data_IF_270207812858
#
_entry.id   IF_270207812858
#
_cell.length_a   1.000
_cell.length_b   1.000
_cell.length_c   1.000
_cell.angle_alpha   90.00
_cell.angle_beta   90.00
_cell.angle_gamma   90.00
#
_symmetry.space_group_name_H-M   'P 1'
#
loop_
_entity.id
_entity.type
_entity.pdbx_description
1 polymer ?
#
# COMPACT_ATOMS: atom_id res chain seq x y z
N UNK A 1 -14.18 -21.05 -13.75
CA UNK A 1 -13.34 -21.99 -12.56
C UNK A 1 -13.47 -20.34 -11.82
N UNK A 2 -14.29 -20.75 -10.49
CA UNK A 2 -14.54 -19.61 -9.22
C UNK A 2 -13.87 -19.99 -8.22
N UNK A 3 -12.83 -19.69 -7.99
CA UNK A 3 -11.77 -19.42 -6.38
C UNK A 3 -13.00 -18.82 -5.64
N UNK A 4 -13.16 -19.59 -4.72
CA UNK A 4 -13.83 -18.88 -3.31
C UNK A 4 -12.74 -18.81 -1.79
N UNK A 5 -12.56 -16.99 -1.95
CA UNK A 5 -11.36 -16.87 -0.79
C UNK A 5 -12.78 -16.22 0.52
N UNK A 6 -13.12 -17.02 1.44
CA UNK A 6 -13.28 -16.68 2.74
C UNK A 6 -12.14 -16.60 3.63
N UNK A 7 -11.92 -15.15 3.80
CA UNK A 7 -11.11 -14.21 4.60
C UNK A 7 -11.37 -14.27 5.92
N UNK A 8 -10.62 -15.03 6.75
CA UNK A 8 -10.89 -15.28 7.76
C UNK A 8 -11.23 -13.97 8.86
N UNK A 9 -11.53 -13.68 9.84
CA UNK A 9 -12.20 -12.48 10.62
C UNK A 9 -11.08 -11.86 11.40
N UNK A 10 -9.90 -12.38 11.57
CA UNK A 10 -8.98 -12.31 12.95
C UNK A 10 -7.59 -12.05 12.90
N UNK A 11 -6.82 -12.00 11.74
CA UNK A 11 -5.59 -11.67 10.77
C UNK A 11 -5.54 -10.53 10.12
N UNK A 12 -5.70 -9.55 10.60
CA UNK A 12 -5.51 -8.34 9.38
C UNK A 12 -3.80 -8.32 9.36
N UNK A 13 -3.36 -9.51 8.74
CA UNK A 13 -2.13 -9.56 7.76
C UNK A 13 -2.22 -8.52 6.49
N UNK A 14 -1.49 -7.51 6.52
CA UNK A 14 -2.08 -6.34 5.51
C UNK A 14 -1.60 -6.92 4.30
N UNK A 15 -2.31 -7.27 3.45
CA UNK A 15 -2.39 -7.61 1.90
C UNK A 15 -1.21 -7.26 1.25
N UNK A 16 -0.51 -7.49 0.85
CA UNK A 16 0.34 -7.21 -0.12
C UNK A 16 0.07 -6.61 -1.16
N UNK A 17 -0.49 -5.47 -2.11
CA UNK A 17 -0.59 -5.92 -3.66
C UNK A 17 -0.17 -5.19 -4.55
N UNK A 18 0.24 -6.36 -5.65
CA UNK A 18 1.13 -6.32 -6.61
C UNK A 18 0.21 -5.87 -7.81
N UNK A 19 0.79 -4.35 -8.16
CA UNK A 19 0.03 -3.69 -9.46
C UNK A 19 1.12 -3.62 -10.30
N UNK A 20 0.70 -4.18 -11.27
CA UNK A 20 0.74 -4.49 -13.05
C UNK A 20 0.45 -3.03 -13.82
N UNK A 21 1.78 -2.52 -14.36
CA UNK A 21 1.28 -1.64 -15.80
C UNK A 21 2.88 -1.58 -16.11
N UNK A 22 3.03 -1.57 -17.93
CA UNK A 22 3.55 -1.32 -18.42
C UNK A 22 3.57 0.43 -19.52
N UNK A 23 2.55 0.89 -19.08
CA UNK A 23 2.30 2.46 -18.78
C UNK A 23 3.20 3.29 -18.39
N UNK A 24 4.09 4.54 -18.29
CA UNK A 24 4.81 5.10 -17.68
C UNK A 24 3.70 6.17 -17.06
N UNK A 25 2.85 6.39 -17.52
CA UNK A 25 1.69 7.27 -17.44
C UNK A 25 0.75 6.54 -16.52
N UNK A 26 0.50 5.46 -16.29
CA UNK A 26 -0.63 5.06 -15.49
C UNK A 26 -0.26 5.58 -14.21
N UNK A 27 -1.48 5.98 -13.89
CA UNK A 27 -2.00 6.26 -12.14
C UNK A 27 -2.50 5.27 -11.84
N UNK A 28 -2.52 4.68 -10.58
CA UNK A 28 -3.13 4.13 -9.97
C UNK A 28 -3.25 4.46 -8.52
N UNK A 29 -4.57 3.71 -8.17
CA UNK A 29 -5.43 4.45 -6.73
C UNK A 29 -5.31 2.97 -5.83
N UNK A 30 -4.56 3.24 -4.85
CA UNK A 30 -4.62 2.70 -3.63
C UNK A 30 -5.91 2.69 -3.22
N UNK A 31 -7.25 1.93 -2.38
CA UNK A 31 -7.67 2.41 -1.01
C UNK A 31 -7.47 1.53 0.31
N UNK A 32 -8.30 2.35 1.31
CA UNK A 32 -7.86 1.42 2.20
C UNK A 32 -9.16 1.07 2.44
N UNK A 33 -9.64 -0.48 2.57
CA UNK A 33 -10.85 -0.70 3.00
C UNK A 33 -11.06 -1.42 4.65
N UNK A 34 -10.43 -0.49 5.35
CA UNK A 34 -10.17 -0.98 6.74
C UNK A 34 -10.47 0.14 7.73
N UNK A 35 -10.42 0.07 9.12
CA UNK A 35 -11.15 1.07 9.76
C UNK A 35 -9.88 1.88 9.56
N UNK A 36 -10.32 3.27 10.00
CA UNK A 36 -9.41 4.43 9.56
C UNK A 36 -8.45 4.20 10.65
N UNK A 37 -8.86 4.61 12.08
CA UNK A 37 -7.85 4.12 13.27
C UNK A 37 -6.80 3.51 13.09
N UNK A 38 -6.46 2.15 12.45
CA UNK A 38 -5.63 1.44 11.97
C UNK A 38 -4.79 2.36 10.53
N UNK A 39 -5.09 2.94 9.85
CA UNK A 39 -4.72 3.63 8.77
C UNK A 39 -3.96 4.61 9.00
N UNK A 40 -4.88 5.62 10.39
CA UNK A 40 -3.75 6.76 11.05
C UNK A 40 -2.72 6.54 12.01
N UNK A 41 -2.24 5.02 11.66
CA UNK A 41 -0.99 4.53 12.48
C UNK A 41 -0.28 3.48 11.48
N UNK A 42 -0.46 3.12 10.17
CA UNK A 42 -0.42 2.45 9.03
C UNK A 42 0.53 3.13 7.97
N UNK A 43 2.26 2.70 7.93
CA UNK A 43 2.80 3.49 6.78
C UNK A 43 2.79 1.98 5.62
N UNK A 44 2.23 3.57 4.22
CA UNK A 44 2.48 2.60 3.36
C UNK A 44 3.74 2.96 2.37
N UNK A 45 4.75 1.32 2.12
CA UNK A 45 5.73 1.17 2.09
C UNK A 45 5.32 0.95 0.19
N UNK A 46 6.21 1.55 -0.50
CA UNK A 46 6.63 1.14 -1.78
C UNK A 46 7.79 0.45 -2.21
N UNK A 47 8.00 -0.86 -2.36
CA UNK A 47 8.93 -2.07 -2.15
C UNK A 47 9.81 -1.58 -3.38
N UNK A 48 9.54 -1.13 -4.33
CA UNK A 48 9.99 -0.67 -5.48
C UNK A 48 11.36 0.53 -5.48
N UNK A 49 10.54 1.53 -4.77
CA UNK A 49 11.18 3.03 -4.75
C UNK A 49 11.90 2.78 -3.31
N UNK A 50 11.64 2.00 -2.62
CA UNK A 50 12.00 2.72 -1.12
C UNK A 50 10.96 3.62 -0.84
N UNK A 51 10.17 3.95 -1.32
CA UNK A 51 8.97 5.37 -0.87
C UNK A 51 8.38 5.10 0.15
N UNK A 52 7.94 6.04 1.43
CA UNK A 52 7.38 5.74 2.09
C UNK A 52 6.24 7.12 2.86
N UNK A 53 5.40 6.74 2.80
CA UNK A 53 3.80 7.55 3.16
C UNK A 53 3.36 7.56 4.60
N UNK A 54 3.75 8.60 5.55
CA UNK A 54 3.16 8.93 6.38
C UNK A 54 1.95 7.91 6.89
N UNK A 55 1.60 7.73 8.22
CA UNK A 55 0.18 7.46 8.17
C UNK A 55 -0.81 8.38 8.28
N UNK A 56 -1.57 8.56 7.57
CA UNK A 56 -3.30 9.53 7.57
C UNK A 56 -4.59 9.10 7.78
N UNK A 57 -5.26 9.67 7.32
CA UNK A 57 -6.76 9.48 7.33
C UNK A 57 -7.12 9.65 5.77
N UNK A 58 -6.45 9.49 5.09
CA UNK A 58 -7.03 9.70 3.89
C UNK A 58 -7.65 8.95 3.17
N UNK A 59 -7.54 7.80 3.09
CA UNK A 59 -8.06 6.38 3.09
C UNK A 59 -7.74 6.30 1.13
N UNK A 60 -7.03 6.80 0.62
CA UNK A 60 -7.00 6.55 -0.87
C UNK A 60 -5.63 7.33 -1.63
N UNK A 61 -4.69 6.70 -1.97
CA UNK A 61 -3.59 7.15 -2.27
C UNK A 61 -3.20 6.93 -3.80
N UNK A 62 -2.15 7.93 -4.57
CA UNK A 62 -2.47 8.26 -6.09
C UNK A 62 -0.71 7.84 -6.27
N UNK A 63 -0.28 6.93 -7.20
CA UNK A 63 1.07 6.81 -7.93
C UNK A 63 0.63 6.49 -8.80
N UNK A 64 2.21 7.31 -9.90
CA UNK A 64 2.31 7.08 -10.64
C UNK A 64 3.35 5.99 -11.16
N UNK A 65 3.01 4.82 -11.99
CA UNK A 65 3.44 3.60 -12.16
C UNK A 65 4.76 3.75 -12.66
N UNK A 66 5.14 4.68 -13.73
CA UNK A 66 6.52 4.83 -14.33
C UNK A 66 7.04 3.90 -15.41
N UNK A 67 6.06 2.88 -15.75
CA UNK A 67 6.67 1.55 -16.47
C UNK A 67 6.86 0.76 -15.51
N UNK A 68 7.20 0.60 -14.08
CA UNK A 68 7.57 -0.34 -13.05
C UNK A 68 6.45 -0.64 -12.74
N UNK A 69 6.79 -2.42 -12.84
CA UNK A 69 5.95 -2.93 -11.80
C UNK A 69 5.95 -2.38 -10.05
N UNK A 70 5.08 -2.37 -9.31
CA UNK A 70 5.35 -1.44 -8.00
C UNK A 70 4.49 -2.45 -6.87
N UNK A 71 5.12 -2.70 -5.90
CA UNK A 71 4.57 -3.75 -4.88
C UNK A 71 4.35 -2.70 -3.74
N UNK A 72 3.04 -2.66 -3.09
CA UNK A 72 2.87 -1.92 -2.19
C UNK A 72 2.76 -2.61 -1.02
N UNK A 73 3.42 -2.35 0.52
CA UNK A 73 2.89 -3.08 1.42
C UNK A 73 2.22 -1.74 2.47
N UNK A 74 1.53 -2.41 3.38
CA UNK A 74 0.94 -1.55 5.19
C UNK A 74 1.76 -2.07 5.86
N UNK A 75 2.52 -1.36 6.75
CA UNK A 75 2.85 -1.78 8.11
C UNK A 75 2.41 -1.23 8.85
N UNK A 76 1.46 -1.86 10.28
CA UNK A 76 1.17 -1.12 11.28
C UNK A 76 2.33 -0.75 12.44
N UNK A 77 2.29 0.38 13.01
CA UNK A 77 2.80 0.95 13.96
C UNK A 77 4.30 0.81 14.23
N UNK A 78 4.89 0.02 13.26
CA UNK A 78 6.30 0.06 13.01
C UNK A 78 7.18 1.36 11.29
N UNK A 79 7.57 2.02 12.36
CA UNK A 79 8.29 2.76 11.17
C UNK A 79 9.54 2.08 10.53
N UNK A 80 9.35 1.58 9.13
CA UNK A 80 10.58 1.55 8.54
C UNK A 80 11.60 1.93 8.83
N UNK A 81 12.91 1.24 9.11
CA UNK A 81 14.03 1.88 9.28
C UNK A 81 14.57 2.33 7.90
N UNK A 82 14.50 1.86 6.93
CA UNK A 82 15.11 2.36 5.87
C UNK A 82 14.24 3.69 5.03
N UNK A 83 13.13 4.06 5.28
CA UNK A 83 12.11 5.55 5.32
C UNK A 83 13.22 6.87 4.32
N UNK A 84 13.39 6.79 3.25
CA UNK A 84 13.77 8.07 2.17
C UNK A 84 12.74 9.01 2.68
N UNK A 85 12.85 10.03 3.38
CA UNK A 85 11.62 10.97 3.63
C UNK A 85 11.71 11.32 2.54
N UNK A 86 10.47 12.20 1.88
CA UNK A 86 10.61 13.13 0.88
C UNK A 86 9.42 13.97 1.86
N UNK A 87 10.81 15.24 1.83
CA UNK A 87 10.33 16.41 2.29
C UNK A 87 8.94 17.64 1.45
#
# INVERSE_FOLDING_TARGET
MKLPTKQRKDNYSPAASDVLSDDPEQEVTLEWEGPGAILGRSWLIDQNTGEVIEPDNRGHYTFTMDGLQRRFTWEYEKRPSNARRKH
#
